data_IF_653360081567
#
_entry.id   IF_653360081567
#
_cell.length_a   1.000
_cell.length_b   1.000
_cell.length_c   1.000
_cell.angle_alpha   90.00
_cell.angle_beta   90.00
_cell.angle_gamma   90.00
#
_symmetry.space_group_name_H-M   'P 1'
#
loop_
_entity.id
_entity.type
_entity.pdbx_description
1 polymer ?
#
# COMPACT_ATOMS: atom_id res chain seq x y z
N UNK A 1 -7.18 -49.06 -3.04
CA UNK A 1 -8.68 -48.20 -3.29
C UNK A 1 -7.74 -46.65 -4.15
N UNK A 2 -7.97 -46.35 -5.23
CA UNK A 2 -7.36 -45.09 -6.08
C UNK A 2 -8.16 -43.74 -5.35
N UNK A 3 -8.23 -43.17 -4.30
CA UNK A 3 -8.79 -42.21 -3.91
C UNK A 3 -8.33 -41.11 -5.04
N UNK A 4 -9.42 -40.83 -5.62
CA UNK A 4 -9.44 -39.53 -6.94
C UNK A 4 -8.34 -38.42 -6.95
N UNK A 5 -8.65 -37.50 -8.16
CA UNK A 5 -7.13 -36.98 -7.89
C UNK A 5 -7.08 -35.41 -7.22
N UNK A 6 -8.22 -35.29 -6.10
CA UNK A 6 -8.28 -34.26 -5.36
C UNK A 6 -7.00 -35.49 -3.92
N UNK A 7 -6.52 -36.18 -4.46
CA UNK A 7 -5.76 -37.11 -3.37
C UNK A 7 -4.17 -37.35 -3.59
N UNK A 8 -3.77 -36.21 -4.27
CA UNK A 8 -2.38 -36.62 -4.40
C UNK A 8 -1.25 -36.28 -3.16
N UNK A 9 -0.29 -36.87 -3.62
CA UNK A 9 0.75 -36.56 -2.19
C UNK A 9 0.82 -35.13 -2.17
N UNK A 10 1.09 -34.58 -2.93
CA UNK A 10 0.82 -32.90 -3.35
C UNK A 10 -0.30 -32.46 -2.02
N UNK A 11 -1.10 -32.76 -2.84
CA UNK A 11 -2.59 -31.78 -1.32
C UNK A 11 -2.62 -32.81 0.18
N UNK A 12 -2.35 -33.98 0.02
CA UNK A 12 -2.32 -34.53 1.22
C UNK A 12 -1.03 -33.56 2.39
N UNK A 13 -0.17 -33.39 1.74
CA UNK A 13 1.15 -32.85 2.42
C UNK A 13 0.30 -31.04 2.56
N UNK A 14 -0.43 -30.35 1.70
CA UNK A 14 -1.12 -28.99 1.67
C UNK A 14 -2.10 -29.40 2.99
N UNK A 15 -2.46 -30.46 2.76
CA UNK A 15 -3.84 -30.82 4.12
C UNK A 15 -3.10 -30.73 5.39
N UNK A 16 -2.18 -31.66 5.70
CA UNK A 16 -1.24 -31.70 6.81
C UNK A 16 -1.21 -30.38 7.67
N UNK A 17 -0.43 -29.81 6.40
CA UNK A 17 0.52 -28.67 6.56
C UNK A 17 -0.73 -27.47 7.00
N UNK A 18 -1.84 -27.66 6.24
CA UNK A 18 -2.87 -26.44 6.88
C UNK A 18 -3.55 -26.69 8.18
N UNK A 19 -3.56 -28.18 8.91
CA UNK A 19 -4.20 -28.38 10.02
C UNK A 19 -3.21 -28.12 11.05
N UNK A 20 -1.36 -28.10 10.58
CA UNK A 20 -0.56 -27.69 11.57
C UNK A 20 -0.80 -26.18 11.91
N UNK A 21 -0.78 -25.42 10.98
CA UNK A 21 -1.09 -23.74 10.83
C UNK A 21 -2.45 -23.36 11.55
N UNK A 22 -3.62 -24.33 10.93
CA UNK A 22 -4.69 -23.47 11.72
C UNK A 22 -5.49 -24.98 11.98
N UNK A 23 -5.45 -25.27 13.99
CA UNK A 23 -6.00 -26.33 14.33
C UNK A 23 -7.02 -26.26 14.34
N UNK A 24 -8.04 -25.39 14.21
CA UNK A 24 -9.61 -25.53 14.65
C UNK A 24 -10.36 -25.16 12.85
N UNK A 25 -10.08 -26.23 11.98
CA UNK A 25 -11.01 -25.97 10.81
C UNK A 25 -12.04 -25.63 11.15
N UNK A 26 -13.07 -25.62 11.85
CA UNK A 26 -14.60 -25.23 12.16
C UNK A 26 -14.83 -23.66 12.46
N UNK A 27 -14.07 -23.75 13.16
CA UNK A 27 -14.23 -21.80 13.88
C UNK A 27 -13.49 -21.05 12.73
N UNK A 28 -12.70 -21.66 11.71
CA UNK A 28 -11.97 -21.06 10.70
C UNK A 28 -13.09 -20.75 9.39
N UNK A 29 -13.59 -21.98 9.41
CA UNK A 29 -14.87 -21.93 8.26
C UNK A 29 -16.19 -20.96 8.59
N UNK A 30 -16.18 -21.37 9.84
CA UNK A 30 -17.55 -19.94 10.45
C UNK A 30 -17.10 -18.83 10.22
N UNK A 31 -15.58 -18.21 10.86
CA UNK A 31 -15.35 -16.93 10.54
C UNK A 31 -14.93 -16.69 9.10
N UNK A 32 -14.56 -17.17 8.18
CA UNK A 32 -13.85 -17.25 7.09
C UNK A 32 -14.62 -17.92 6.05
N UNK A 33 -15.75 -17.96 5.60
CA UNK A 33 -16.56 -18.14 4.74
C UNK A 33 -16.59 -18.01 3.13
N UNK A 34 -15.88 -16.62 2.88
CA UNK A 34 -15.41 -16.16 1.73
C UNK A 34 -14.30 -16.67 1.03
N UNK A 35 -13.46 -17.38 2.10
CA UNK A 35 -12.11 -18.33 1.45
C UNK A 35 -12.34 -19.43 0.86
N UNK A 36 -11.88 -19.63 -0.51
CA UNK A 36 -11.62 -20.98 -1.06
C UNK A 36 -10.68 -22.10 -0.61
N UNK A 37 -10.69 -22.92 -1.13
CA UNK A 37 -9.55 -23.96 -1.33
C UNK A 37 -8.44 -23.33 -1.71
N UNK A 38 -8.44 -22.71 -2.66
CA UNK A 38 -7.27 -22.06 -3.61
C UNK A 38 -6.91 -21.06 -2.87
N UNK A 39 -7.33 -20.42 -2.03
CA UNK A 39 -6.67 -19.08 -1.15
C UNK A 39 -5.91 -20.04 -0.40
N UNK A 40 -6.33 -20.72 0.19
CA UNK A 40 -5.22 -21.55 1.47
C UNK A 40 -3.99 -22.22 0.64
N UNK A 41 -4.67 -22.61 -0.45
CA UNK A 41 -3.67 -23.28 -1.11
C UNK A 41 -1.82 -22.44 -1.39
N UNK A 42 -2.44 -21.49 -2.15
CA UNK A 42 -1.58 -20.21 -2.11
C UNK A 42 -0.80 -20.11 -1.21
N UNK A 43 -1.73 -19.86 -0.09
CA UNK A 43 -1.15 -19.19 1.32
C UNK A 43 0.15 -20.06 1.77
N UNK A 44 0.08 -21.56 1.67
CA UNK A 44 1.11 -22.09 2.01
C UNK A 44 2.44 -22.63 1.32
N UNK A 45 2.20 -21.94 0.59
CA UNK A 45 3.64 -21.69 0.00
C UNK A 45 4.55 -20.67 1.07
N UNK A 46 3.96 -19.84 1.57
CA UNK A 46 5.04 -19.12 2.35
C UNK A 46 5.48 -19.85 3.69
N UNK A 47 6.71 -19.91 4.01
CA UNK A 47 7.47 -20.42 4.81
C UNK A 47 7.60 -20.34 6.27
N UNK A 48 6.43 -19.05 6.59
CA UNK A 48 6.16 -18.55 8.23
C UNK A 48 4.98 -18.70 8.35
N UNK A 49 4.16 -19.62 9.27
CA UNK A 49 3.07 -19.56 9.65
C UNK A 49 2.26 -18.86 10.26
N UNK A 50 2.79 -17.19 11.04
CA UNK A 50 2.67 -16.53 11.30
C UNK A 50 2.15 -15.59 9.92
N UNK A 51 2.75 -15.60 8.93
CA UNK A 51 2.24 -14.68 7.89
C UNK A 51 1.23 -15.77 6.72
N UNK A 52 1.63 -17.15 7.12
CA UNK A 52 0.18 -17.45 6.44
C UNK A 52 -1.00 -17.33 7.01
N UNK A 53 -1.30 -16.79 8.44
CA UNK A 53 -2.77 -16.81 9.12
C UNK A 53 -2.99 -15.43 8.92
N UNK A 54 -1.77 -14.37 9.03
CA UNK A 54 -2.07 -13.31 8.50
C UNK A 54 -2.53 -12.91 6.81
N UNK A 55 -1.87 -13.61 6.23
CA UNK A 55 -2.38 -13.67 4.35
C UNK A 55 -3.98 -14.00 4.44
N UNK A 56 -4.46 -15.08 4.98
CA UNK A 56 -5.40 -15.75 5.26
C UNK A 56 -6.62 -14.63 5.83
N UNK A 57 -6.32 -14.06 6.67
CA UNK A 57 -7.07 -13.27 7.99
C UNK A 57 -7.77 -12.03 6.99
N UNK A 58 -6.04 -11.18 6.41
CA UNK A 58 -6.72 -10.04 5.76
C UNK A 58 -7.30 -10.44 4.19
N UNK A 59 -7.27 -11.94 3.56
CA UNK A 59 -7.79 -12.26 2.25
C UNK A 59 -8.82 -12.26 2.62
N UNK A 60 -10.07 -12.74 3.91
CA UNK A 60 -11.35 -12.82 4.28
C UNK A 60 -11.50 -11.56 4.52
N UNK A 61 -10.63 -10.84 5.26
CA UNK A 61 -11.73 -9.67 6.02
C UNK A 61 -11.81 -8.29 4.65
N UNK A 62 -10.15 -8.22 3.73
CA UNK A 62 -10.60 -7.46 2.54
C UNK A 62 -11.16 -8.05 1.38
N UNK A 63 -12.09 -9.32 1.59
CA UNK A 63 -11.96 -10.33 0.20
C UNK A 63 -10.81 -10.05 -1.11
N UNK A 64 -9.82 -10.27 -1.09
CA UNK A 64 -9.12 -10.84 -1.81
C UNK A 64 -9.67 -11.59 -2.42
N UNK A 65 -9.03 -11.79 -3.97
CA UNK A 65 -9.39 -12.44 -4.76
C UNK A 65 -8.23 -13.23 -4.74
N UNK A 66 -8.36 -14.71 -5.20
CA UNK A 66 -6.93 -15.64 -5.44
C UNK A 66 -5.95 -14.67 -6.48
N UNK A 67 -6.18 -13.99 -7.04
CA UNK A 67 -4.91 -13.47 -8.09
C UNK A 67 -4.28 -11.93 -6.95
N UNK A 68 -5.16 -11.41 -6.47
CA UNK A 68 -4.74 -10.53 -5.38
C UNK A 68 -4.13 -11.17 -4.44
N UNK A 69 -4.37 -12.13 -4.08
CA UNK A 69 -4.14 -13.05 -2.89
C UNK A 69 -2.27 -13.62 -3.76
N UNK A 70 -2.44 -13.96 -4.65
CA UNK A 70 -1.21 -14.33 -4.88
C UNK A 70 0.08 -13.70 -5.51
N UNK A 71 -0.36 -12.08 -6.02
CA UNK A 71 0.36 -11.46 -5.72
C UNK A 71 0.88 -10.73 -4.78
N UNK A 72 -0.21 -10.35 -3.86
CA UNK A 72 0.57 -10.02 -2.46
C UNK A 72 1.71 -10.75 -1.55
N UNK A 73 1.17 -12.08 -1.71
CA UNK A 73 2.54 -12.70 -1.72
C UNK A 73 3.94 -12.87 -2.23
N UNK A 74 3.43 -12.73 -3.81
CA UNK A 74 5.07 -12.29 -4.53
C UNK A 74 5.68 -11.37 -4.40
N UNK A 75 5.00 -10.43 -4.04
CA UNK A 75 5.55 -9.22 -3.55
C UNK A 75 5.46 -9.17 -2.26
N UNK A 76 5.64 -9.99 -1.42
CA UNK A 76 6.41 -10.34 0.25
C UNK A 76 5.14 -8.91 0.65
N UNK A 77 3.83 -8.71 0.89
CA UNK A 77 3.42 -7.76 1.00
C UNK A 77 3.33 -7.82 2.66
N UNK A 78 3.36 -8.92 3.12
CA UNK A 78 3.75 -9.19 5.07
C UNK A 78 5.15 -8.68 5.94
N UNK A 79 5.94 -9.06 4.84
CA UNK A 79 7.16 -8.43 5.23
C UNK A 79 7.10 -6.74 5.03
N UNK A 80 7.01 -6.35 3.78
CA UNK A 80 6.87 -4.84 3.69
C UNK A 80 5.91 -4.21 4.51
N UNK A 81 4.86 -5.03 5.07
CA UNK A 81 3.87 -3.90 5.80
C UNK A 81 4.18 -3.99 7.25
N UNK A 82 5.16 -5.23 7.64
CA UNK A 82 5.68 -5.10 9.19
C UNK A 82 7.32 -4.35 8.99
N UNK A 83 7.49 -4.05 8.03
CA UNK A 83 9.01 -3.58 7.75
C UNK A 83 8.92 -2.42 8.00
N UNK A 84 7.75 -1.52 7.73
CA UNK A 84 7.64 -0.09 7.89
C UNK A 84 7.96 0.01 9.83
N UNK A 85 8.06 1.18 9.93
CA UNK A 85 8.66 2.36 11.41
C UNK A 85 7.04 3.00 11.47
N UNK A 86 6.38 2.10 11.83
CA UNK A 86 5.35 3.17 12.75
C UNK A 86 5.52 4.07 13.45
N UNK A 87 5.18 5.63 12.61
CA UNK A 87 5.18 6.24 13.09
C UNK A 87 4.69 6.44 14.62
N UNK A 88 4.91 7.00 15.81
CA UNK A 88 4.31 7.26 16.95
C UNK A 88 3.57 7.80 16.60
N UNK A 89 1.70 6.80 16.50
CA UNK A 89 0.25 7.36 16.48
C UNK A 89 -0.42 7.92 18.04
N UNK A 90 0.12 9.38 17.93
CA UNK A 90 -0.79 9.56 19.56
C UNK A 90 -2.86 9.00 19.23
N UNK A 91 -2.55 7.81 18.89
CA UNK A 91 -4.38 7.17 18.38
C UNK A 91 -4.70 7.22 19.92
N UNK A 92 -5.78 8.26 20.43
CA UNK A 92 -6.45 8.37 20.88
C UNK A 92 -7.76 6.56 20.20
N UNK A 93 -8.05 6.10 20.95
CA UNK A 93 -8.79 4.88 20.63
C UNK A 93 -10.05 5.29 19.65
N UNK A 94 -10.19 4.74 18.46
CA UNK A 94 -11.14 4.65 17.87
C UNK A 94 -11.26 4.81 16.59
N UNK A 95 -9.96 5.91 16.14
CA UNK A 95 -9.27 6.81 14.38
C UNK A 95 -8.79 5.61 13.96
N UNK A 96 -9.59 5.67 12.72
CA UNK A 96 -8.76 4.91 11.74
C UNK A 96 -7.66 5.50 11.37
N UNK A 97 -6.38 5.25 11.89
CA UNK A 97 -4.79 5.60 11.42
C UNK A 97 -4.99 5.56 10.14
N UNK A 98 -4.84 6.74 9.31
CA UNK A 98 -4.48 7.45 8.16
C UNK A 98 -3.58 6.53 7.23
N UNK A 99 -2.49 6.51 8.27
CA UNK A 99 -0.79 6.36 7.78
C UNK A 99 -0.65 4.83 7.79
N UNK A 100 -1.99 4.17 8.06
CA UNK A 100 -1.89 2.57 7.63
C UNK A 100 -2.66 1.90 6.43
N UNK A 101 -3.85 3.18 6.05
CA UNK A 101 -4.51 3.11 5.10
C UNK A 101 -3.75 3.19 3.91
N UNK A 102 -2.64 4.47 3.36
CA UNK A 102 -1.97 4.27 2.51
C UNK A 102 -0.35 3.60 2.61
N UNK A 103 -0.26 2.62 1.67
CA UNK A 103 1.02 1.42 1.86
C UNK A 103 1.82 2.85 1.25
N UNK A 104 3.06 2.25 1.86
CA UNK A 104 4.85 2.84 1.22
C UNK A 104 5.66 1.70 1.52
N UNK A 105 6.55 1.55 0.82
CA UNK A 105 6.77 1.75 -1.04
C UNK A 105 5.30 1.09 -1.44
N UNK A 106 5.32 2.05 -2.44
CA UNK A 106 3.89 1.60 -3.86
C UNK A 106 4.67 0.67 -4.22
N UNK A 107 4.57 -0.67 -4.89
CA UNK A 107 5.18 -1.54 -5.60
C UNK A 107 4.64 -1.56 -7.07
N UNK A 108 5.34 -1.19 -8.21
CA UNK A 108 5.05 -0.53 -9.07
C UNK A 108 5.25 -1.14 -10.71
N UNK A 109 5.72 -2.53 -10.36
CA UNK A 109 6.51 -3.66 -11.65
C UNK A 109 5.55 -3.69 -12.33
N UNK A 110 4.11 -3.90 -12.05
CA UNK A 110 3.13 -3.97 -12.98
C UNK A 110 3.35 -2.78 -14.51
N UNK A 111 3.70 -1.97 -14.05
CA UNK A 111 3.44 -0.37 -15.12
C UNK A 111 4.85 -1.40 -16.31
N UNK A 112 5.79 -1.85 -16.11
CA UNK A 112 6.35 -2.13 -17.40
C UNK A 112 8.04 -1.89 -17.24
N UNK A 113 7.88 -0.63 -16.75
CA UNK A 113 9.51 -0.17 -17.30
C UNK A 113 10.56 -1.03 -16.44
N UNK A 114 11.73 -0.95 -17.09
CA UNK A 114 12.64 -1.38 -17.39
C UNK A 114 13.93 -0.59 -16.34
N UNK A 115 14.82 -0.99 -15.19
CA UNK A 115 15.49 -0.42 -14.84
C UNK A 115 16.75 0.66 -15.21
N UNK A 116 16.77 0.43 -16.85
CA UNK A 116 18.00 1.24 -17.49
C UNK A 116 17.19 2.23 -18.23
N UNK A 117 15.53 2.09 -18.29
CA UNK A 117 15.09 2.94 -19.65
C UNK A 117 14.54 4.41 -18.71
N UNK A 118 14.72 5.38 -19.68
CA UNK A 118 14.86 6.82 -18.95
C UNK A 118 12.92 6.95 -19.71
N UNK A 119 12.36 7.31 -18.35
CA UNK A 119 10.88 7.58 -18.66
C UNK A 119 10.62 9.09 -18.09
N UNK A 120 9.30 9.90 -18.68
CA UNK A 120 9.02 10.95 -18.11
C UNK A 120 7.67 10.84 -17.19
N UNK A 121 7.34 11.86 -16.40
CA UNK A 121 5.94 11.92 -15.31
C UNK A 121 4.66 11.66 -16.26
N UNK A 122 4.47 12.21 -17.60
CA UNK A 122 3.99 11.65 -18.55
C UNK A 122 4.10 10.15 -18.99
N UNK A 123 4.60 9.39 -18.75
CA UNK A 123 4.76 7.87 -19.06
C UNK A 123 4.44 7.53 -18.09
N UNK A 124 4.93 7.77 -16.68
CA UNK A 124 4.65 7.23 -15.40
C UNK A 124 2.63 7.13 -15.10
N UNK A 125 2.17 8.50 -15.73
CA UNK A 125 0.66 8.48 -15.64
C UNK A 125 0.20 7.86 -16.46
N UNK A 126 0.72 7.95 -17.64
CA UNK A 126 -0.11 7.29 -18.84
C UNK A 126 -0.10 5.46 -18.47
N UNK A 127 1.13 5.20 -17.68
CA UNK A 127 1.03 3.49 -17.58
C UNK A 127 0.22 3.32 -16.40
N UNK A 128 0.12 3.96 -15.23
CA UNK A 128 -0.49 4.52 -13.98
C UNK A 128 -1.98 4.18 -14.48
N UNK A 129 -2.70 4.91 -15.34
CA UNK A 129 -4.12 5.23 -16.07
C UNK A 129 -4.66 3.52 -16.93
N UNK A 130 -3.02 2.92 -17.76
CA UNK A 130 -2.95 2.17 -18.77
C UNK A 130 -3.57 0.48 -17.18
N UNK A 131 -2.93 0.76 -16.17
CA UNK A 131 -3.25 -0.52 -15.16
C UNK A 131 -3.79 -0.09 -13.87
N UNK A 132 -4.67 0.70 -14.21
CA UNK A 132 -5.47 1.34 -12.89
C UNK A 132 -5.53 0.21 -11.89
N UNK A 133 -6.31 -0.50 -12.35
CA UNK A 133 -6.60 -1.69 -11.31
C UNK A 133 -5.55 -2.02 -10.18
N UNK A 134 -4.30 -2.68 -11.03
CA UNK A 134 -3.22 -2.92 -10.35
C UNK A 134 -2.52 -1.73 -8.98
N UNK A 135 -2.96 -0.64 -9.82
CA UNK A 135 -2.49 0.34 -8.83
C UNK A 135 -3.52 0.99 -8.12
N UNK A 136 -4.30 1.10 -7.77
CA UNK A 136 -5.54 0.92 -6.92
C UNK A 136 -5.52 -0.16 -5.83
N UNK A 137 -5.59 -1.42 -6.07
CA UNK A 137 -4.93 -2.59 -5.53
C UNK A 137 -3.45 -2.22 -4.58
N UNK A 138 -2.48 -1.79 -5.32
CA UNK A 138 -1.19 -1.47 -4.15
C UNK A 138 -1.32 -0.33 -3.18
N UNK A 139 -2.06 0.90 -3.63
CA UNK A 139 -2.47 1.84 -3.23
C UNK A 139 -3.39 1.39 -1.44
N UNK A 140 -4.09 0.12 -1.55
CA UNK A 140 -5.16 -0.10 -0.46
C UNK A 140 -6.25 0.06 -0.52
N UNK A 141 -6.52 -0.08 0.73
CA UNK A 141 -8.39 -0.71 0.79
C UNK A 141 -9.81 0.83 0.66
N UNK A 142 -10.00 0.65 -0.15
CA UNK A 142 -11.09 2.01 -0.02
C UNK A 142 -11.10 2.90 -0.76
N UNK A 143 -9.70 2.99 -2.08
CA UNK A 143 -9.77 3.97 -2.64
C UNK A 143 -10.61 3.49 -4.45
N UNK A 144 -11.38 4.76 -4.49
CA UNK A 144 -11.93 5.01 -6.04
C UNK A 144 -11.28 5.66 -6.67
N UNK A 145 -11.32 5.48 -8.49
CA UNK A 145 -10.71 6.72 -8.95
C UNK A 145 -11.36 7.65 -9.51
N UNK A 146 -11.47 9.27 -9.47
CA UNK A 146 -12.29 10.09 -9.85
C UNK A 146 -11.65 10.72 -11.14
N UNK A 147 -10.60 10.78 -11.37
CA UNK A 147 -10.06 11.82 -12.65
C UNK A 147 -8.14 11.37 -12.37
N UNK A 148 -8.05 11.92 -13.73
CA UNK A 148 -6.60 12.19 -14.18
C UNK A 148 -6.25 13.97 -14.49
N UNK A 149 -5.42 14.48 -14.53
CA UNK A 149 -5.33 16.06 -15.05
C UNK A 149 -6.18 17.25 -14.24
N UNK A 150 -6.69 17.07 -13.22
CA UNK A 150 -7.75 17.58 -12.53
C UNK A 150 -7.62 18.85 -12.58
N UNK A 151 -8.26 20.29 -13.53
CA UNK A 151 -7.88 21.34 -13.23
C UNK A 151 -8.60 21.78 -12.60
N UNK A 152 -7.53 23.00 -11.37
CA UNK A 152 -8.32 23.46 -11.03
C UNK A 152 -7.53 25.45 -11.22
N UNK A 153 -8.86 25.80 -11.33
CA UNK A 153 -8.73 27.17 -11.66
C UNK A 153 -8.47 28.13 -11.26
N UNK A 154 -7.83 29.53 -10.95
CA UNK A 154 -8.01 30.35 -9.84
C UNK A 154 -7.60 31.68 -10.53
N UNK A 155 -8.01 32.86 -10.37
CA UNK A 155 -8.14 34.05 -11.18
C UNK A 155 -6.38 34.55 -11.76
N UNK A 156 -5.09 33.42 -11.11
CA UNK A 156 -4.06 33.90 -11.48
C UNK A 156 -3.07 32.85 -12.78
N UNK A 157 -3.85 31.67 -12.21
CA UNK A 157 -3.20 30.77 -13.13
C UNK A 157 -4.22 29.25 -13.09
N UNK A 158 -3.97 28.42 -14.27
CA UNK A 158 -4.13 27.24 -13.93
C UNK A 158 -3.23 26.26 -13.47
N UNK A 159 -4.31 25.29 -12.50
CA UNK A 159 -3.10 23.98 -11.61
C UNK A 159 -4.05 22.83 -12.09
N UNK A 160 -3.21 21.96 -12.25
CA UNK A 160 -3.51 20.76 -12.67
C UNK A 160 -2.68 19.41 -11.40
N UNK A 161 -3.58 18.22 -11.35
CA UNK A 161 -3.61 17.44 -10.30
C UNK A 161 -3.17 15.89 -11.28
N UNK A 162 -2.42 15.69 -11.08
CA UNK A 162 -1.66 14.57 -11.58
C UNK A 162 -3.07 13.21 -11.75
N UNK A 163 -3.24 12.94 -10.41
CA UNK A 163 -4.30 11.68 -10.07
C UNK A 163 -5.33 12.17 -8.98
N UNK A 164 -6.29 12.03 -8.79
CA UNK A 164 -7.59 12.29 -8.00
C UNK A 164 -8.09 10.90 -7.74
N UNK A 165 -8.59 10.77 -6.26
CA UNK A 165 -8.69 9.60 -6.10
C UNK A 165 -9.79 10.30 -4.82
N UNK A 166 -10.58 9.26 -3.96
CA UNK A 166 -11.37 9.30 -3.29
C UNK A 166 -11.84 8.10 -2.30
N UNK A 167 -10.94 8.42 -0.96
CA UNK A 167 -11.09 6.84 -0.37
C UNK A 167 -12.33 6.63 0.69
N UNK A 168 -13.62 5.87 0.73
CA UNK A 168 -14.95 5.41 1.21
C UNK A 168 -14.02 5.22 2.23
N UNK A 169 -13.57 4.78 2.93
CA UNK A 169 -13.13 4.44 4.09
C UNK A 169 -12.84 5.48 4.78
N UNK A 170 -11.95 6.46 4.40
CA UNK A 170 -11.45 7.84 5.10
C UNK A 170 -12.90 9.00 4.49
N UNK A 171 -13.36 8.42 3.95
CA UNK A 171 -14.47 9.73 3.45
C UNK A 171 -13.95 11.01 2.85
N UNK A 172 -12.58 10.69 2.26
CA UNK A 172 -11.83 12.16 1.67
C UNK A 172 -11.44 12.02 0.64
N UNK A 173 -11.38 13.06 -0.46
CA UNK A 173 -10.51 12.94 -1.44
C UNK A 173 -8.84 13.28 -1.01
N UNK A 174 -8.06 12.32 -2.17
CA UNK A 174 -6.62 11.51 -1.83
C UNK A 174 -6.09 12.30 -3.54
N UNK A 175 -5.21 13.28 -3.34
CA UNK A 175 -4.53 14.11 -4.61
C UNK A 175 -3.44 13.50 -4.58
N UNK A 176 -2.91 12.75 -5.72
CA UNK A 176 -1.48 12.36 -6.05
C UNK A 176 -0.50 13.19 -7.40
N UNK A 177 0.44 13.81 -6.54
CA UNK A 177 1.08 14.15 -8.00
C UNK A 177 2.62 13.70 -8.15
N UNK A 178 2.78 12.93 -9.48
CA UNK A 178 3.87 12.36 -9.80
C UNK A 178 5.19 12.90 -9.68
N UNK A 179 6.35 12.22 -9.07
CA UNK A 179 7.37 12.94 -9.38
C UNK A 179 8.54 11.85 -9.93
N UNK A 180 9.39 12.04 -10.51
CA UNK A 180 10.68 11.34 -11.15
C UNK A 180 11.52 11.78 -10.33
N UNK A 181 12.55 10.55 -9.62
CA UNK A 181 13.61 10.91 -8.71
C UNK A 181 13.35 11.05 -7.24
N UNK A 182 14.47 12.25 -6.58
CA UNK A 182 13.68 12.59 -5.49
C UNK A 182 13.15 13.65 -5.01
N UNK A 183 12.18 13.53 -4.13
CA UNK A 183 11.55 14.69 -3.51
C UNK A 183 12.26 16.23 -3.52
N UNK A 184 11.25 17.06 -3.73
CA UNK A 184 11.69 18.63 -3.11
C UNK A 184 11.20 19.51 -2.30
N UNK A 185 11.31 20.42 -1.87
CA UNK A 185 10.75 20.90 -0.96
C UNK A 185 9.72 22.03 -1.85
N UNK A 186 9.76 22.38 -3.15
CA UNK A 186 8.76 22.66 -4.25
C UNK A 186 7.20 22.26 -4.26
N UNK A 187 8.06 20.74 -4.59
CA UNK A 187 6.69 19.31 -4.96
C UNK A 187 5.67 19.29 -3.23
N UNK A 188 6.17 19.47 -2.45
CA UNK A 188 5.68 19.77 -0.89
C UNK A 188 4.85 20.54 -0.84
N UNK A 189 5.44 21.89 -0.87
CA UNK A 189 4.60 23.30 -1.03
C UNK A 189 3.43 23.54 -2.26
N UNK A 190 3.65 22.87 -3.35
CA UNK A 190 2.56 22.32 -4.51
C UNK A 190 1.49 21.78 -3.96
N UNK A 191 1.99 20.68 -3.45
CA UNK A 191 0.95 19.48 -2.91
C UNK A 191 0.02 20.08 -1.51
N UNK A 192 0.54 20.77 -0.95
CA UNK A 192 -0.13 21.72 0.24
C UNK A 192 -0.93 22.56 -0.49
N UNK A 193 -0.79 23.65 -1.14
CA UNK A 193 -1.57 24.66 -1.51
C UNK A 193 -2.51 23.30 -2.66
N UNK A 194 -2.23 22.82 -3.10
CA UNK A 194 -3.35 21.29 -4.05
C UNK A 194 -4.48 21.11 -3.07
N UNK A 195 -4.08 20.52 -1.94
CA UNK A 195 -4.86 20.42 -0.71
C UNK A 195 -6.01 21.33 -0.33
N UNK A 196 -5.30 22.50 0.35
CA UNK A 196 -6.36 23.58 0.20
C UNK A 196 -6.95 24.13 -0.75
N UNK A 197 -6.46 24.42 -1.80
CA UNK A 197 -7.13 24.65 -2.89
C UNK A 197 -8.70 23.32 -3.23
N UNK A 198 -8.35 22.32 -2.83
CA UNK A 198 -9.79 21.23 -3.06
C UNK A 198 -10.40 21.09 -1.94
N UNK A 199 -10.08 21.07 -0.71
CA UNK A 199 -10.81 21.30 0.50
C UNK A 199 -11.89 22.47 0.03
N UNK A 200 -11.27 23.56 -0.23
CA UNK A 200 -12.25 25.32 -0.63
C UNK A 200 -13.06 25.13 -1.23
N UNK A 201 -12.80 24.33 -2.79
CA UNK A 201 -13.57 24.47 -3.94
C UNK A 201 -14.76 22.74 -4.20
N UNK A 202 -14.03 22.22 -3.58
CA UNK A 202 -14.62 20.59 -4.00
C UNK A 202 -14.95 19.79 -2.93
N UNK A 203 -14.83 20.59 -1.41
CA UNK A 203 -15.15 19.15 -0.37
C UNK A 203 -16.33 19.66 -0.14
N UNK A 204 -17.24 18.50 -0.28
CA UNK A 204 -18.55 17.92 0.33
C UNK A 204 -18.66 18.15 1.87
N UNK A 205 -20.00 18.54 2.31
CA UNK A 205 -20.82 18.24 3.47
C UNK A 205 -20.52 16.48 4.40
N UNK A 206 -19.87 16.80 5.46
CA UNK A 206 -19.62 15.40 5.69
C UNK A 206 -17.85 14.56 5.24
N UNK A 207 -17.71 14.60 4.38
CA UNK A 207 -16.08 14.31 4.04
C UNK A 207 -15.20 14.91 4.87
N UNK A 208 -14.47 14.05 5.54
CA UNK A 208 -13.21 14.65 6.32
C UNK A 208 -12.02 15.76 5.15
N UNK A 209 -10.91 15.88 5.59
CA UNK A 209 -10.04 16.83 4.87
C UNK A 209 -9.15 16.22 3.69
N UNK A 210 -9.23 16.84 2.99
CA UNK A 210 -8.29 16.21 1.50
C UNK A 210 -6.82 15.67 2.14
N UNK A 211 -6.12 14.86 1.66
CA UNK A 211 -5.16 13.72 1.67
C UNK A 211 -4.47 14.36 0.31
N UNK A 212 -3.28 14.85 0.47
CA UNK A 212 -2.10 14.72 -0.15
C UNK A 212 -1.04 14.09 -0.26
N UNK A 213 -0.46 13.23 -1.25
CA UNK A 213 0.77 12.57 -1.76
C UNK A 213 1.41 12.91 -2.72
N UNK A 214 2.52 13.16 -2.29
CA UNK A 214 3.58 13.00 -3.25
C UNK A 214 4.32 11.65 -3.59
N UNK A 215 4.06 11.18 -4.94
CA UNK A 215 4.62 9.78 -5.42
C UNK A 215 5.77 10.01 -5.78
N UNK A 216 6.88 9.52 -5.20
CA UNK A 216 8.53 9.54 -5.72
C UNK A 216 9.38 8.26 -5.87
N UNK A 217 10.45 8.67 -6.55
CA UNK A 217 11.08 7.22 -6.81
C UNK A 217 11.99 7.01 -4.77
N UNK A 218 12.33 8.39 -4.84
CA UNK A 218 12.99 8.85 -3.83
C UNK A 218 12.88 9.69 -2.80
N UNK A 219 13.28 9.20 -1.71
CA UNK A 219 12.30 10.29 -0.37
C UNK A 219 13.47 10.69 0.17
N UNK A 220 13.85 11.85 0.89
CA UNK A 220 14.04 12.84 1.26
C UNK A 220 14.46 12.72 2.88
N UNK A 221 15.37 12.83 3.82
CA UNK A 221 14.98 12.24 5.15
C UNK A 221 15.35 14.00 5.49
N UNK A 222 15.90 14.69 5.51
CA UNK A 222 15.41 16.51 5.77
C UNK A 222 14.29 16.99 5.12
N UNK A 223 13.67 16.54 4.13
CA UNK A 223 12.03 16.97 3.86
C UNK A 223 11.23 16.53 4.51
N UNK A 224 11.70 15.22 5.05
CA UNK A 224 10.94 14.66 5.62
C UNK A 224 10.84 15.30 7.42
N UNK A 225 11.95 15.33 7.19
CA UNK A 225 11.97 16.22 9.05
C UNK A 225 11.58 17.52 9.15
N UNK A 226 12.05 18.43 8.14
CA UNK A 226 12.30 19.70 8.39
C UNK A 226 11.27 20.88 7.20
N UNK A 227 10.31 19.59 7.08
CA UNK A 227 9.44 20.34 5.81
C UNK A 227 7.58 20.38 6.66
N UNK A 228 6.82 20.93 5.93
CA UNK A 228 5.57 21.20 6.34
C UNK A 228 4.60 19.43 6.17
N UNK A 229 5.15 18.52 5.88
CA UNK A 229 5.43 16.66 6.12
C UNK A 229 5.33 16.69 7.47
N UNK A 230 6.26 17.18 8.54
CA UNK A 230 6.60 16.67 9.51
C UNK A 230 5.44 17.11 10.42
N UNK A 231 4.61 16.26 11.38
CA UNK A 231 3.35 16.37 12.01
C UNK A 231 1.99 17.18 11.20
N UNK A 232 2.24 17.19 9.56
CA UNK A 232 1.26 17.16 8.88
C UNK A 232 0.18 15.80 8.93
N UNK A 233 -1.32 15.80 9.64
CA UNK A 233 -2.33 14.64 9.23
C UNK A 233 -2.81 14.05 7.92
N UNK A 234 -2.50 15.39 6.78
CA UNK A 234 -3.06 15.39 5.15
C UNK A 234 -1.77 15.51 4.53
N UNK A 235 -0.69 15.22 4.66
CA UNK A 235 0.44 15.55 3.64
C UNK A 235 1.37 13.97 3.86
N UNK A 236 1.40 13.30 2.61
CA UNK A 236 2.40 12.36 2.85
C UNK A 236 3.28 12.31 1.58
N UNK A 237 4.81 12.14 1.81
CA UNK A 237 5.52 11.60 0.51
C UNK A 237 5.54 9.96 0.41
N UNK A 238 5.16 9.56 -0.58
CA UNK A 238 5.15 7.91 -0.72
C UNK A 238 6.11 7.96 -1.75
N UNK A 239 7.08 6.53 -1.59
CA UNK A 239 8.45 5.83 -2.28
C UNK A 239 7.58 5.04 -3.22
N UNK A 240 7.72 4.99 -4.77
CA UNK A 240 7.52 3.77 -5.98
C UNK A 240 8.37 3.00 -5.73
N UNK A 241 8.50 1.73 -6.14
CA UNK A 241 9.40 0.97 -6.94
C UNK A 241 8.57 -0.02 -8.07
N UNK A 242 9.64 0.74 -8.92
CA UNK A 242 9.47 -0.08 -10.23
C UNK A 242 9.73 -1.84 -10.46
N UNK A 243 10.73 -1.85 -9.70
CA UNK A 243 10.81 -3.12 -9.45
C UNK A 243 10.20 -4.13 -8.15
N UNK A 244 10.59 -5.36 -8.00
CA UNK A 244 10.36 -5.96 -6.82
C UNK A 244 11.71 -6.39 -6.20
N UNK A 245 11.35 -5.33 -4.93
CA UNK A 245 13.09 -6.10 -4.01
C UNK A 245 13.47 -7.15 -4.24
N UNK A 246 14.68 -7.94 -4.41
CA UNK A 246 15.50 -8.84 -3.76
C UNK A 246 14.85 -9.52 -2.55
N UNK A 247 15.27 -10.76 -2.41
CA UNK A 247 14.74 -11.01 -0.76
C UNK A 247 15.93 -10.38 -0.17
N UNK A 248 17.53 -10.56 -0.22
CA UNK A 248 18.35 -10.10 -0.16
C UNK A 248 18.17 -8.32 0.86
N UNK A 249 17.41 -7.54 -0.38
CA UNK A 249 17.01 -6.00 -0.48
C UNK A 249 16.20 -5.78 0.99
N UNK A 250 15.36 -6.96 0.80
CA UNK A 250 14.32 -6.91 2.16
C UNK A 250 14.97 -7.22 3.34
N UNK A 251 15.68 -8.47 3.25
CA UNK A 251 16.05 -8.49 4.76
C UNK A 251 17.36 -7.63 5.23
N UNK A 252 17.83 -6.95 4.00
CA UNK A 252 18.67 -5.54 4.41
C UNK A 252 17.93 -4.54 5.34
N UNK A 253 16.54 -4.21 4.50
CA UNK A 253 15.73 -3.44 4.83
C UNK A 253 14.90 -4.01 6.61
N UNK A 254 15.10 -4.70 6.62
CA UNK A 254 14.31 -5.21 7.74
C UNK A 254 15.33 -5.73 9.09
N UNK A 255 16.42 -5.80 8.40
CA UNK A 255 17.63 -5.68 9.89
C UNK A 255 17.75 -4.57 9.75
N UNK A 256 18.03 -3.46 9.14
CA UNK A 256 18.17 -1.64 9.38
C UNK A 256 17.27 -1.36 10.40
N UNK A 257 15.65 -1.81 10.09
CA UNK A 257 14.65 -0.89 11.04
C UNK A 257 14.78 -1.92 12.38
N UNK A 258 15.32 -3.49 12.57
CA UNK A 258 15.50 -4.12 13.71
C UNK A 258 16.53 -3.21 14.81
N UNK A 259 17.60 -2.93 13.94
CA UNK A 259 18.82 -2.10 14.74
C UNK A 259 18.37 -0.75 14.76
N UNK A 260 17.69 0.26 14.28
CA UNK A 260 17.01 1.58 14.58
C UNK A 260 15.93 1.50 15.97
N UNK A 261 15.33 0.13 15.65
CA UNK A 261 13.98 0.34 17.06
C UNK A 261 14.50 -0.24 18.21
N UNK A 262 16.11 -1.31 18.23
CA UNK A 262 16.81 -1.36 19.64
C UNK A 262 17.71 -0.06 19.77
N UNK A 263 18.03 1.01 19.07
CA UNK A 263 18.85 2.39 19.55
C UNK A 263 17.56 3.41 20.02
N UNK A 264 16.61 2.83 19.92
CA UNK A 264 15.32 4.32 20.24
C UNK A 264 14.75 3.75 21.24
N UNK A 265 14.80 2.46 21.39
CA UNK A 265 14.55 1.55 22.82
C UNK A 265 15.47 2.10 23.91
N UNK A 266 17.13 1.85 23.64
CA UNK A 266 17.84 1.84 24.33
C UNK A 266 18.28 3.36 24.63
N UNK A 267 17.83 4.48 24.17
CA UNK A 267 17.69 6.10 24.58
C UNK A 267 16.03 6.43 25.21
N UNK A 268 15.52 5.40 25.37
CA UNK A 268 14.65 5.70 26.33
C UNK A 268 14.53 5.11 28.10
#
# INVERSE_FOLDING_TARGET
IAYGKGFSSRYIRAFRQFYLVVPDIEIWKSRFPNLTWTHIFRTLRVNDDVAIRWYLETSANENWSVRTLDRNISTQFYERHFSQPQLPSSATDGETNKSELLKSPIIAEFLGFKKDESYSESDLESSIIAHLQEFIMEMGRGFAFVGRQQLIRTASQDYFIDLVFYNIVLKCYVLIDLKIGKIKHQDVGQMDMYVRMFDELKQSEGNNPTIGIVLCSETDEDIARYSILNGSEHLFASKYKLYLPTEEELRREIEQQKELYRLQQENK
#
